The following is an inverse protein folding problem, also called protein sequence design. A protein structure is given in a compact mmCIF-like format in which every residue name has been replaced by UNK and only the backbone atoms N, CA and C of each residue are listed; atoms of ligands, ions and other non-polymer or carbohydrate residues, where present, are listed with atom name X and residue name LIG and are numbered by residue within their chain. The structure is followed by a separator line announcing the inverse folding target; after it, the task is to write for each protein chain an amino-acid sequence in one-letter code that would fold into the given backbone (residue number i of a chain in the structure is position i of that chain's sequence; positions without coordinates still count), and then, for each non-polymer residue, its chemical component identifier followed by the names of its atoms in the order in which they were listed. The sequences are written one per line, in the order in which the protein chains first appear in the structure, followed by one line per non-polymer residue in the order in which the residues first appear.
data_IF_232640624573
#
_entry.id   IF_232640624573
#
_cell.length_a   1.000
_cell.length_b   1.000
_cell.length_c   1.000
_cell.angle_alpha   90.00
_cell.angle_beta   90.00
_cell.angle_gamma   90.00
#
_symmetry.space_group_name_H-M   'P 1'
#
loop_
_entity.id
_entity.type
_entity.pdbx_description
1 polymer ?
#
# COMPACT_ATOMS: atom_id res chain seq x y z
N UNK A 1 -4.88 -6.37 -12.49
CA UNK A 1 -5.71 -7.50 -12.71
C UNK A 1 -6.64 -7.89 -11.88
N UNK A 2 -6.71 -7.76 -10.60
CA UNK A 2 -7.98 -7.86 -9.91
C UNK A 2 -9.38 -7.26 -10.17
N UNK A 3 -9.14 -6.02 -10.47
CA UNK A 3 -10.32 -5.31 -11.02
C UNK A 3 -10.94 -5.54 -12.46
N UNK A 4 -9.50 -5.42 -13.15
CA UNK A 4 -9.78 -5.66 -15.06
C UNK A 4 -10.53 -6.66 -15.19
N UNK A 5 -10.27 -8.04 -14.52
CA UNK A 5 -10.41 -9.27 -14.43
C UNK A 5 -12.13 -9.09 -14.48
N UNK A 6 -12.46 -8.58 -13.19
CA UNK A 6 -13.97 -8.87 -13.19
C UNK A 6 -14.67 -8.00 -14.03
N UNK A 7 -14.53 -7.02 -14.45
CA UNK A 7 -14.98 -6.25 -15.59
C UNK A 7 -14.97 -6.52 -16.64
N UNK A 8 -13.97 -7.19 -17.11
CA UNK A 8 -13.63 -8.17 -18.71
C UNK A 8 -14.42 -9.55 -18.62
N UNK A 9 -15.05 -9.61 -17.53
CA UNK A 9 -15.98 -11.42 -17.05
C UNK A 9 -17.22 -11.00 -17.02
N UNK A 10 -17.63 -9.82 -16.69
CA UNK A 10 -18.87 -9.43 -16.74
C UNK A 10 -19.28 -8.63 -17.94
N UNK A 11 -18.24 -8.62 -19.18
CA UNK A 11 -18.77 -8.28 -20.51
C UNK A 11 -19.19 -7.25 -20.70
N UNK A 12 -17.88 -6.42 -19.65
CA UNK A 12 -17.38 -4.61 -20.02
C UNK A 12 -16.16 -4.46 -20.82
N UNK A 13 -16.28 -3.30 -20.92
CA UNK A 13 -15.17 -3.04 -21.73
C UNK A 13 -14.24 -1.70 -20.51
N UNK A 14 -13.04 -1.93 -20.26
CA UNK A 14 -12.15 -0.90 -19.42
C UNK A 14 -11.39 0.26 -19.94
N UNK A 15 -11.17 1.02 -19.33
CA UNK A 15 -9.81 2.16 -19.73
C UNK A 15 -9.38 2.19 -18.10
N UNK A 16 -7.94 1.77 -18.73
CA UNK A 16 -6.63 2.24 -17.58
C UNK A 16 -6.15 3.26 -17.30
N UNK A 17 -6.09 4.03 -16.00
CA UNK A 17 -5.05 5.27 -16.23
C UNK A 17 -4.24 4.44 -14.84
N UNK A 18 -3.20 4.05 -15.87
CA UNK A 18 -2.29 3.64 -14.95
C UNK A 18 -1.14 4.66 -13.81
N UNK A 19 -0.79 4.36 -12.31
CA UNK A 19 0.03 4.90 -11.75
C UNK A 19 1.04 4.99 -12.58
N UNK A 20 1.73 6.03 -12.61
CA UNK A 20 3.33 6.94 -13.72
C UNK A 20 4.31 5.81 -12.95
N UNK A 21 4.26 4.82 -12.51
CA UNK A 21 5.44 3.99 -11.38
C UNK A 21 4.86 2.33 -12.01
N UNK A 22 3.94 2.41 -12.74
CA UNK A 22 3.24 0.86 -13.18
C UNK A 22 2.97 0.67 -14.36
N UNK A 23 3.19 2.21 -15.20
CA UNK A 23 2.97 2.00 -16.70
C UNK A 23 3.55 1.11 -17.69
N UNK A 24 5.04 0.46 -17.36
CA UNK A 24 5.66 -0.58 -18.04
C UNK A 24 4.86 -2.15 -17.73
N UNK A 25 4.39 -2.21 -16.24
CA UNK A 25 3.75 -3.52 -16.03
C UNK A 25 2.47 -3.64 -16.99
N UNK A 26 1.28 -2.08 -16.80
CA UNK A 26 0.53 -1.79 -17.89
C UNK A 26 0.55 -2.31 -19.09
N UNK A 27 1.60 -1.70 -19.62
CA UNK A 27 1.78 -2.12 -21.05
C UNK A 27 2.34 -3.73 -21.02
N UNK A 28 2.71 -4.38 -20.43
CA UNK A 28 3.42 -5.96 -20.21
C UNK A 28 1.75 -6.72 -19.77
N UNK A 29 0.81 -6.26 -19.37
CA UNK A 29 -0.13 -7.11 -19.07
C UNK A 29 -1.38 -6.54 -20.26
N UNK A 30 -1.73 -5.63 -21.04
CA UNK A 30 -2.17 -5.46 -21.68
C UNK A 30 -1.29 -6.25 -23.44
N UNK A 31 -0.35 -6.32 -23.60
CA UNK A 31 0.17 -7.22 -24.63
C UNK A 31 -0.24 -8.80 -24.17
N UNK A 32 0.06 -9.29 -22.72
CA UNK A 32 -0.52 -10.41 -22.46
C UNK A 32 -2.55 -10.97 -22.64
N UNK A 33 -2.97 -9.81 -22.61
CA UNK A 33 -4.55 -9.97 -22.45
C UNK A 33 -5.25 -10.45 -24.16
N UNK A 34 -4.02 -9.26 -24.99
CA UNK A 34 -3.79 -9.12 -26.59
C UNK A 34 -3.80 -11.25 -27.10
N UNK A 35 -2.38 -10.98 -26.21
CA UNK A 35 -1.86 -12.57 -27.07
C UNK A 35 -2.91 -13.51 -26.16
N UNK A 36 -3.17 -13.84 -25.15
CA UNK A 36 -4.62 -14.14 -25.00
C UNK A 36 -5.79 -14.41 -25.97
N UNK A 37 -6.34 -13.72 -26.89
CA UNK A 37 -7.55 -13.35 -27.88
C UNK A 37 -8.52 -12.37 -27.20
N UNK A 38 -8.12 -11.67 -26.42
CA UNK A 38 -9.03 -10.56 -25.79
C UNK A 38 -9.19 -9.46 -27.33
N UNK A 39 -10.59 -9.17 -27.49
CA UNK A 39 -11.21 -8.84 -28.89
C UNK A 39 -10.13 -7.27 -28.40
N UNK A 40 -10.30 -6.35 -29.71
CA UNK A 40 -9.58 -5.09 -29.57
C UNK A 40 -10.82 -4.33 -29.16
N UNK A 41 -10.04 -3.11 -28.26
CA UNK A 41 -11.12 -2.41 -27.93
C UNK A 41 -11.63 -2.50 -26.08
N UNK A 42 -11.51 -3.69 -26.28
CA UNK A 42 -12.22 -4.73 -24.53
C UNK A 42 -11.35 -3.80 -23.36
N UNK A 43 -10.03 -3.67 -23.37
CA UNK A 43 -8.95 -3.08 -22.48
C UNK A 43 -8.39 -2.38 -23.16
N UNK A 44 -8.36 -1.71 -22.47
CA UNK A 44 -7.81 -0.05 -23.60
C UNK A 44 -6.99 0.67 -21.64
N UNK A 45 -5.99 1.28 -22.39
CA UNK A 45 -4.95 2.75 -21.14
C UNK A 45 -4.54 3.52 -21.71
N UNK A 46 -4.87 4.96 -20.98
CA UNK A 46 -4.40 5.68 -21.33
C UNK A 46 -3.43 6.36 -20.26
N UNK A 47 -1.82 7.03 -20.72
CA UNK A 47 -0.80 7.57 -19.92
C UNK A 47 -0.80 8.93 -19.67
N UNK A 48 -0.68 9.56 -18.45
CA UNK A 48 -0.71 11.23 -18.26
C UNK A 48 -0.24 11.44 -16.88
N UNK A 49 -0.76 12.25 -16.69
CA UNK A 49 -0.06 13.23 -15.16
C UNK A 49 -2.03 12.75 -15.03
N UNK A 50 -1.95 12.51 -14.13
CA UNK A 50 -3.06 12.48 -13.02
C UNK A 50 -4.01 13.62 -12.69
N UNK A 51 -3.22 14.91 -12.13
CA UNK A 51 -4.23 16.19 -12.33
C UNK A 51 -4.17 16.82 -13.83
N UNK A 52 -3.83 16.34 -14.72
CA UNK A 52 -4.91 16.73 -16.15
C UNK A 52 -5.74 15.78 -16.41
N UNK A 53 -5.34 14.52 -16.68
CA UNK A 53 -6.44 13.91 -17.13
C UNK A 53 -7.45 12.89 -15.99
N UNK A 54 -7.22 13.07 -14.94
CA UNK A 54 -7.99 12.40 -13.88
C UNK A 54 -9.21 13.01 -13.93
N UNK A 55 -9.07 13.97 -13.39
CA UNK A 55 -11.35 14.81 -13.94
C UNK A 55 -11.86 14.36 -15.41
N UNK A 56 -10.64 14.51 -16.51
CA UNK A 56 -11.54 14.22 -17.23
C UNK A 56 -11.60 12.98 -17.32
N UNK A 57 -11.63 12.10 -17.74
CA UNK A 57 -12.03 10.56 -17.16
C UNK A 57 -13.22 10.32 -16.01
N UNK A 58 -12.88 10.68 -15.01
CA UNK A 58 -14.05 10.73 -14.50
C UNK A 58 -15.17 11.45 -14.24
N UNK A 59 -15.25 12.65 -14.85
CA UNK A 59 -16.44 13.27 -15.79
C UNK A 59 -16.82 12.75 -17.09
N UNK A 60 -16.13 11.96 -18.27
CA UNK A 60 -16.21 11.70 -19.00
C UNK A 60 -17.84 11.22 -19.34
N UNK A 61 -18.64 11.03 -20.35
CA UNK A 61 -20.31 11.09 -20.78
C UNK A 61 -20.33 8.99 -20.96
N UNK A 62 -19.56 9.05 -21.72
CA UNK A 62 -18.52 7.24 -22.16
C UNK A 62 -18.19 6.35 -21.04
N UNK A 63 -17.92 7.35 -19.57
CA UNK A 63 -17.24 6.34 -18.36
C UNK A 63 -19.05 6.21 -17.68
N UNK A 64 -18.97 4.87 -17.59
CA UNK A 64 -20.60 4.47 -16.91
C UNK A 64 -20.45 3.99 -15.08
N UNK A 65 -18.97 3.63 -15.22
CA UNK A 65 -18.61 3.29 -13.95
C UNK A 65 -17.29 3.93 -13.64
N UNK A 66 -17.05 4.32 -12.11
CA UNK A 66 -15.55 4.51 -11.62
C UNK A 66 -15.37 3.30 -10.57
N UNK A 67 -13.92 2.83 -11.11
CA UNK A 67 -12.94 1.77 -10.38
C UNK A 67 -11.42 2.02 -9.50
N UNK A 68 -11.65 3.31 -8.16
CA UNK A 68 -10.58 3.78 -8.08
C UNK A 68 -10.11 3.42 -7.09
N UNK A 69 -8.35 3.21 -7.15
CA UNK A 69 -7.39 2.55 -6.29
C UNK A 69 -5.87 3.56 -5.79
N UNK A 70 -6.35 4.11 -4.94
CA UNK A 70 -5.39 5.14 -3.93
C UNK A 70 -5.62 5.95 -2.74
N UNK A 71 -4.79 7.05 -2.33
CA UNK A 71 -5.20 7.46 -1.32
C UNK A 71 -6.83 7.94 -0.85
N UNK A 72 -7.11 8.02 0.07
CA UNK A 72 -8.33 8.63 0.79
C UNK A 72 -8.70 9.84 0.02
N UNK A 73 -7.61 11.04 0.11
CA UNK A 73 -8.02 12.13 -0.53
C UNK A 73 -8.57 12.35 -1.65
N UNK A 74 -8.07 11.36 -2.52
CA UNK A 74 -8.26 11.07 -3.95
C UNK A 74 -9.21 10.33 -4.27
N UNK A 75 -9.33 9.27 -3.84
CA UNK A 75 -11.00 8.87 -3.55
C UNK A 75 -11.79 9.47 -3.24
N UNK A 76 -11.90 10.51 -2.34
CA UNK A 76 -13.25 11.48 -1.97
C UNK A 76 -13.18 12.46 -2.84
N UNK A 77 -12.16 12.77 -3.92
CA UNK A 77 -12.15 13.61 -5.21
C UNK A 77 -13.33 13.09 -5.86
N UNK A 78 -12.56 11.65 -6.42
CA UNK A 78 -12.90 11.28 -7.44
C UNK A 78 -14.67 10.71 -7.67
N UNK A 79 -15.03 10.46 -6.48
CA UNK A 79 -16.18 10.69 -5.73
C UNK A 79 -17.24 11.50 -6.12
N UNK A 80 -16.72 12.99 -5.46
CA UNK A 80 -17.21 13.66 -5.64
C UNK A 80 -17.55 14.46 -7.05
N UNK A 81 -16.90 13.84 -8.08
CA UNK A 81 -16.74 14.37 -9.52
C UNK A 81 -17.59 13.30 -10.14
N UNK A 82 -17.48 12.07 -9.74
CA UNK A 82 -18.83 10.87 -10.25
C UNK A 82 -20.04 11.56 -9.58
N UNK A 83 -20.23 11.61 -8.41
CA UNK A 83 -21.82 11.91 -8.11
C UNK A 83 -22.29 12.84 -8.84
N UNK A 84 -21.81 13.85 -9.29
CA UNK A 84 -22.46 15.06 -10.38
C UNK A 84 -23.16 14.46 -11.30
N UNK A 85 -22.44 13.18 -11.24
CA UNK A 85 -23.50 12.65 -13.40
C UNK A 85 -24.02 11.03 -13.03
N UNK A 86 -23.91 10.90 -11.20
CA UNK A 86 -24.73 10.11 -10.45
C UNK A 86 -23.98 8.20 -11.08
N UNK A 87 -22.59 8.40 -11.78
CA UNK A 87 -22.04 7.16 -11.65
C UNK A 87 -21.71 6.50 -10.24
N UNK A 88 -21.51 5.27 -10.55
CA UNK A 88 -20.97 4.24 -9.51
C UNK A 88 -19.70 4.38 -9.78
N UNK A 89 -19.39 4.30 -8.23
CA UNK A 89 -17.78 4.22 -7.73
C UNK A 89 -17.38 3.48 -6.59
N UNK A 90 -16.66 2.95 -6.84
CA UNK A 90 -16.01 1.76 -6.33
C UNK A 90 -14.22 2.04 -5.62
N UNK A 91 -14.11 2.54 -4.84
CA UNK A 91 -13.48 2.87 -4.28
C UNK A 91 -12.72 1.90 -3.40
N UNK A 92 -11.10 1.63 -3.93
CA UNK A 92 -10.03 0.87 -3.39
C UNK A 92 -8.99 1.86 -2.61
N UNK A 93 -9.12 2.09 -0.91
CA UNK A 93 -8.16 3.24 -0.58
C UNK A 93 -7.02 2.43 0.80
N UNK A 94 -6.08 3.07 1.08
CA UNK A 94 -5.33 2.86 2.48
C UNK A 94 -6.00 2.85 3.50
N UNK A 95 -5.72 2.60 4.30
CA UNK A 95 -5.91 2.51 6.02
C UNK A 95 -4.97 2.25 6.45
N UNK A 96 -5.26 2.55 8.14
CA UNK A 96 -4.02 2.38 9.53
C UNK A 96 -4.94 0.91 10.39
N UNK A 97 -4.18 -0.25 8.89
CA UNK A 97 -4.75 -1.31 9.59
C UNK A 97 -4.76 -2.10 10.96
N UNK A 98 -5.05 -2.63 11.73
CA UNK A 98 -4.33 -3.06 12.81
C UNK A 98 -4.13 -4.62 13.11
N UNK A 99 -3.13 -4.95 13.40
CA UNK A 99 -3.07 -6.74 13.79
C UNK A 99 -3.02 -6.52 15.47
N UNK A 100 -4.16 -7.15 15.62
CA UNK A 100 -4.46 -7.84 16.72
C UNK A 100 -3.69 -9.18 17.62
N UNK A 101 -3.14 -9.24 18.81
CA UNK A 101 -2.48 -9.95 19.32
C UNK A 101 -2.99 -10.47 20.50
N UNK A 102 -3.85 -11.49 20.98
CA UNK A 102 -4.10 -11.85 22.19
C UNK A 102 -3.36 -12.91 23.01
N UNK A 103 -3.55 -13.18 24.74
CA UNK A 103 -2.46 -13.72 24.90
C UNK A 103 -2.80 -15.18 24.69
N UNK A 104 -3.44 -15.78 24.35
CA UNK A 104 -3.54 -17.04 23.88
C UNK A 104 -3.17 -17.40 22.99
N UNK A 105 -2.59 -16.43 21.78
CA UNK A 105 -2.37 -16.57 20.63
C UNK A 105 -0.90 -17.85 20.81
N UNK A 106 -1.01 -18.28 19.47
CA UNK A 106 0.70 -19.18 19.10
C UNK A 106 1.65 -18.00 18.82
N UNK A 107 2.54 -17.97 19.85
CA UNK A 107 3.61 -17.18 19.13
C UNK A 107 4.55 -16.68 17.76
N UNK A 108 4.72 -18.39 17.43
CA UNK A 108 5.54 -18.34 16.22
C UNK A 108 4.67 -18.12 14.46
N UNK A 109 3.47 -18.15 14.85
CA UNK A 109 1.67 -18.04 14.26
C UNK A 109 1.95 -16.18 14.24
N UNK A 110 2.04 -15.90 15.31
CA UNK A 110 1.86 -14.41 15.52
C UNK A 110 3.18 -13.48 14.52
N UNK A 111 3.86 -14.40 15.24
CA UNK A 111 5.54 -13.30 14.56
C UNK A 111 5.24 -13.64 12.90
N UNK A 112 5.15 -14.83 12.37
CA UNK A 112 4.79 -14.71 11.12
C UNK A 112 3.71 -13.63 10.25
N UNK A 113 2.84 -14.20 11.02
CA UNK A 113 1.70 -13.02 10.23
C UNK A 113 2.12 -11.29 10.39
N UNK A 114 3.13 -11.36 11.71
CA UNK A 114 3.40 -9.95 11.78
C UNK A 114 4.48 -9.61 10.68
N UNK A 115 5.40 -10.43 10.30
CA UNK A 115 6.25 -9.80 9.37
C UNK A 115 5.86 -10.12 7.84
N UNK A 116 5.17 -10.74 7.76
CA UNK A 116 4.14 -11.03 6.33
C UNK A 116 3.06 -9.66 6.40
N UNK A 117 2.34 -9.22 7.62
CA UNK A 117 1.34 -8.40 7.57
C UNK A 117 2.24 -6.92 7.20
N UNK A 118 3.17 -6.84 7.53
CA UNK A 118 3.93 -5.30 7.75
C UNK A 118 5.23 -5.06 6.63
N UNK A 119 5.53 -6.13 6.52
CA UNK A 119 6.71 -5.73 5.82
C UNK A 119 6.75 -6.44 4.30
N UNK A 120 5.53 -7.04 3.84
CA UNK A 120 5.29 -7.30 2.73
C UNK A 120 5.07 -6.13 1.92
N UNK A 121 5.87 -5.74 0.03
CA UNK A 121 5.86 -5.45 -0.54
C UNK A 121 6.42 -3.31 0.17
N UNK A 122 7.32 -3.85 1.34
CA UNK A 122 7.79 -2.62 1.76
C UNK A 122 6.76 -2.27 2.91
N UNK A 123 6.11 -2.71 3.42
CA UNK A 123 4.31 -2.10 3.95
C UNK A 123 3.69 -1.70 2.99
N UNK A 124 3.95 -1.04 1.46
CA UNK A 124 3.29 -0.40 0.33
C UNK A 124 2.08 -1.06 -0.04
N UNK A 125 1.13 -1.58 0.97
CA UNK A 125 -0.08 -2.18 0.47
C UNK A 125 -1.20 -1.93 1.34
N UNK A 126 -2.24 -2.09 0.33
CA UNK A 126 -3.59 -1.41 1.19
C UNK A 126 -3.86 -2.27 2.96
N UNK A 127 -3.56 -3.46 2.74
CA UNK A 127 -3.72 -4.94 3.59
C UNK A 127 -2.73 -4.49 4.65
N UNK A 128 -1.55 -3.80 4.81
CA UNK A 128 -0.60 -3.50 5.20
C UNK A 128 -0.87 -3.28 6.84
N UNK A 129 -0.33 -4.33 7.33
CA UNK A 129 -0.92 -4.03 9.47
C UNK A 129 0.38 -3.67 10.10
N UNK A 130 -0.02 -1.64 9.64
CA UNK A 130 0.90 -0.86 9.99
C UNK A 130 1.08 -0.62 11.82
N UNK A 131 0.02 -1.28 12.37
CA UNK A 131 -0.50 -0.92 13.69
C UNK A 131 -0.70 -2.23 14.31
N UNK A 132 0.56 -2.99 15.31
CA UNK A 132 0.36 -3.97 16.30
C UNK A 132 -0.30 -3.71 17.89
N UNK A 133 -1.17 -4.10 18.13
CA UNK A 133 -2.35 -3.62 18.96
C UNK A 133 -2.25 -5.78 20.01
N UNK A 134 -0.86 -5.47 20.81
CA UNK A 134 -0.60 -6.51 21.88
C UNK A 134 -0.90 -6.34 23.20
N UNK A 135 -1.83 -7.65 23.78
CA UNK A 135 -2.00 -7.86 25.02
C UNK A 135 -0.77 -8.14 25.92
N UNK A 136 -0.96 -7.55 26.98
CA UNK A 136 -0.03 -7.39 27.87
C UNK A 136 0.85 -8.23 28.31
N UNK A 137 0.17 -9.90 28.21
CA UNK A 137 1.01 -10.84 29.40
C UNK A 137 2.06 -11.20 27.56
N UNK A 138 1.47 -11.76 26.27
CA UNK A 138 2.23 -11.99 25.15
C UNK A 138 3.29 -10.84 24.51
N UNK A 139 3.09 -9.22 25.30
CA UNK A 139 3.74 -8.37 24.82
C UNK A 139 5.30 -8.98 25.20
N UNK A 140 5.29 -9.57 26.72
CA UNK A 140 6.69 -9.50 26.89
C UNK A 140 7.41 -10.62 26.54
N UNK A 141 6.79 -11.33 25.60
CA UNK A 141 7.84 -12.27 24.50
C UNK A 141 7.48 -12.02 23.06
N UNK A 142 6.52 -11.52 22.95
CA UNK A 142 6.36 -11.09 21.42
C UNK A 142 7.10 -9.97 20.69
N UNK A 143 7.38 -8.82 21.77
CA UNK A 143 8.32 -7.50 21.48
C UNK A 143 9.17 -7.70 21.16
N UNK A 144 10.01 -8.49 22.29
CA UNK A 144 11.31 -8.77 21.78
C UNK A 144 11.84 -9.87 20.50
N UNK A 145 10.81 -10.66 20.89
CA UNK A 145 11.17 -11.72 19.49
C UNK A 145 11.20 -11.45 17.91
N UNK A 146 10.05 -10.37 18.17
CA UNK A 146 9.65 -9.51 16.75
C UNK A 146 10.27 -8.94 16.42
N UNK A 147 11.46 -8.07 17.15
CA UNK A 147 12.27 -6.96 16.94
C UNK A 147 13.68 -8.21 16.67
N UNK A 148 14.49 -9.11 17.30
CA UNK A 148 14.98 -10.23 16.38
C UNK A 148 15.00 -10.67 15.49
N UNK A 149 13.82 -10.89 14.99
CA UNK A 149 13.47 -11.40 13.60
C UNK A 149 13.53 -10.54 12.25
N UNK A 150 13.00 -8.87 12.88
CA UNK A 150 12.97 -8.08 12.25
C UNK A 150 14.43 -7.34 11.65
N UNK A 151 15.40 -7.81 12.82
CA UNK A 151 16.84 -7.80 12.61
C UNK A 151 17.53 -8.49 11.48
N UNK A 152 17.29 -9.73 11.54
CA UNK A 152 17.58 -10.50 10.04
C UNK A 152 17.15 -10.36 8.72
N UNK A 153 16.06 -9.20 8.44
CA UNK A 153 15.23 -8.59 7.14
C UNK A 153 16.38 -8.25 6.45
N UNK A 154 16.87 -9.00 5.42
CA UNK A 154 17.95 -8.43 4.42
C UNK A 154 17.23 -7.24 3.47
N UNK A 155 17.98 -5.81 3.40
CA UNK A 155 17.29 -4.91 2.76
C UNK A 155 18.39 -4.58 1.53
N UNK A 156 18.10 -3.90 0.73
CA UNK A 156 18.99 -3.25 -0.21
C UNK A 156 18.58 -3.74 -1.68
N UNK A 157 19.24 -3.74 -2.39
CA UNK A 157 19.49 -4.84 -4.41
C UNK A 157 18.02 -5.62 -4.47
N UNK A 158 16.76 -5.71 -5.46
CA UNK A 158 16.54 -6.47 -5.10
C UNK A 158 16.63 -7.68 -6.58
N UNK A 159 18.04 -7.49 -7.30
CA UNK A 159 18.51 -8.35 -7.70
C UNK A 159 19.20 -9.36 -7.08
N UNK A 160 19.30 -9.38 -5.96
CA UNK A 160 19.66 -10.49 -4.85
C UNK A 160 18.36 -10.97 -4.72
N UNK A 161 17.99 -12.44 -4.49
CA UNK A 161 17.27 -13.20 -4.71
C UNK A 161 16.78 -13.51 -2.75
N UNK A 162 18.08 -13.05 -1.87
CA UNK A 162 17.89 -12.99 -0.28
C UNK A 162 17.31 -11.81 0.17
N UNK A 163 17.27 -10.78 -0.98
CA UNK A 163 16.67 -9.19 -0.62
C UNK A 163 15.39 -9.45 -0.21
N UNK A 164 15.12 -9.11 0.95
CA UNK A 164 13.16 -9.07 1.26
C UNK A 164 13.16 -7.66 1.45
N UNK A 165 13.67 -6.27 1.50
CA UNK A 165 13.08 -5.36 1.67
C UNK A 165 13.70 -4.57 0.57
N UNK A 166 12.93 -4.22 -0.28
CA UNK A 166 13.42 -3.09 -1.74
C UNK A 166 13.32 -1.30 -1.64
N UNK A 167 13.82 -0.48 -2.13
CA UNK A 167 13.05 0.74 -2.43
C UNK A 167 11.95 1.23 -2.20
N UNK A 168 11.42 2.32 -1.31
CA UNK A 168 10.10 2.66 -1.76
C UNK A 168 10.27 3.30 -2.75
N UNK A 169 9.11 3.48 -3.43
CA UNK A 169 8.05 3.36 -4.47
C UNK A 169 8.97 4.66 -5.11
N UNK A 170 9.32 5.93 -4.14
CA UNK A 170 9.15 7.31 -4.37
C UNK A 170 9.82 8.37 -3.40
N UNK A 171 10.72 9.03 -3.52
CA UNK A 171 11.55 9.87 -2.57
C UNK A 171 10.75 10.66 -2.23
N UNK A 172 9.63 10.89 -2.57
CA UNK A 172 8.29 12.07 -1.97
C UNK A 172 7.49 11.02 -0.80
N UNK A 173 7.97 9.30 -0.92
CA UNK A 173 7.19 8.46 -0.19
C UNK A 173 7.98 8.48 0.72
N UNK A 174 9.33 7.95 0.95
CA UNK A 174 10.59 7.80 1.72
C UNK A 174 10.68 8.90 2.57
N UNK A 175 10.23 10.41 2.23
CA UNK A 175 10.74 11.50 3.00
C UNK A 175 9.21 11.52 3.71
N UNK A 176 8.13 11.26 3.39
CA UNK A 176 6.66 10.93 3.96
C UNK A 176 6.90 10.39 5.20
N UNK A 177 7.43 9.08 5.05
CA UNK A 177 7.72 7.63 5.73
C UNK A 177 8.95 8.74 7.09
N UNK A 178 10.37 9.20 6.42
CA UNK A 178 10.98 10.07 7.70
C UNK A 178 10.28 11.03 8.46
N UNK A 179 9.71 11.79 7.92
CA UNK A 179 9.04 12.24 8.67
C UNK A 179 8.68 11.63 9.69
N UNK A 180 7.27 10.95 9.46
CA UNK A 180 6.28 10.26 10.26
C UNK A 180 6.86 9.53 11.37
N UNK A 181 8.55 8.90 11.07
CA UNK A 181 8.99 8.14 12.37
C UNK A 181 9.78 9.39 13.01
N UNK A 182 10.44 10.57 12.26
CA UNK A 182 10.63 11.73 12.99
C UNK A 182 10.18 12.43 14.05
N UNK A 183 8.76 12.74 13.74
CA UNK A 183 7.14 12.67 14.83
C UNK A 183 6.96 12.59 16.15
N UNK A 184 7.31 11.06 15.47
CA UNK A 184 6.82 9.80 16.49
C UNK A 184 8.03 9.93 17.75
N UNK A 185 8.94 9.98 17.28
CA UNK A 185 10.49 10.03 18.13
C UNK A 185 10.18 11.36 18.63
N UNK A 186 10.30 12.94 18.38
CA UNK A 186 10.10 14.07 19.10
C UNK A 186 8.47 13.85 19.75
N UNK A 187 7.90 13.20 19.57
CA UNK A 187 6.61 13.00 20.91
C UNK A 187 6.91 11.57 22.04
N UNK A 188 7.70 11.60 21.82
CA UNK A 188 8.41 10.65 22.86
C UNK A 188 8.09 9.17 22.71
N UNK A 189 7.96 8.59 21.30
CA UNK A 189 8.03 7.17 21.06
C UNK A 189 9.38 6.71 21.27
N UNK A 190 9.38 5.27 21.54
CA UNK A 190 10.36 4.86 21.10
C UNK A 190 11.08 3.63 20.51
N UNK A 191 12.21 4.06 19.65
CA UNK A 191 12.61 3.08 18.73
C UNK A 191 13.52 2.40 19.31
N UNK A 192 12.68 1.04 18.65
CA UNK A 192 12.83 -0.63 19.25
C UNK A 192 14.12 -1.00 18.46
N UNK A 193 14.02 -0.87 17.13
CA UNK A 193 14.78 -1.13 15.73
C UNK A 193 14.56 -0.36 14.83
N UNK A 194 15.55 -0.39 13.50
CA UNK A 194 15.79 0.20 12.31
C UNK A 194 15.94 2.08 12.80
N UNK A 195 15.32 2.36 11.72
CA UNK A 195 15.62 4.08 11.59
C UNK A 195 16.46 4.53 10.74
N UNK A 196 17.43 3.77 10.16
CA UNK A 196 18.73 3.76 9.10
C UNK A 196 18.61 3.53 7.78
N UNK A 197 18.41 4.51 7.03
CA UNK A 197 18.24 4.04 5.87
C UNK A 197 18.90 4.08 5.03
N UNK A 198 18.89 3.05 4.06
CA UNK A 198 19.80 2.78 2.87
C UNK A 198 19.40 3.19 1.77
N UNK A 199 20.15 4.65 1.28
CA UNK A 199 18.98 4.89 -0.07
C UNK A 199 17.67 5.95 0.48
N UNK A 200 17.05 5.00 -0.75
CA UNK A 200 15.30 5.21 -0.70
C UNK A 200 15.49 3.64 0.14
N UNK A 201 15.69 2.86 0.62
CA UNK A 201 15.50 1.35 1.43
C UNK A 201 15.47 1.94 3.15
N UNK A 202 13.84 1.53 3.28
CA UNK A 202 13.57 1.83 4.72
C UNK A 202 13.92 0.17 4.99
N UNK A 203 14.34 0.47 6.43
CA UNK A 203 14.37 -1.00 6.76
C UNK A 203 13.42 -1.34 8.07
N UNK A 204 13.05 -2.57 8.00
CA UNK A 204 12.20 -2.50 9.30
C UNK A 204 11.85 -1.45 10.46
N UNK A 205 11.28 -0.85 10.77
CA UNK A 205 11.16 -0.02 11.84
C UNK A 205 10.31 0.09 12.47
N UNK A 206 10.69 -0.11 14.21
CA UNK A 206 9.99 -0.54 14.86
C UNK A 206 9.80 0.51 16.04
N UNK A 207 8.51 0.99 16.49
CA UNK A 207 8.17 2.09 17.62
C UNK A 207 7.23 1.43 18.61
N UNK A 208 7.61 2.16 19.67
CA UNK A 208 6.33 1.53 20.80
C UNK A 208 6.52 2.83 21.53
N UNK A 209 5.58 2.92 22.36
CA UNK A 209 5.17 4.09 23.61
C UNK A 209 4.13 5.11 22.24
N UNK A 210 3.22 4.79 21.38
CA UNK A 210 2.78 5.38 20.35
C UNK A 210 1.43 5.75 21.07
N UNK A 211 0.91 7.26 20.93
CA UNK A 211 -0.08 7.95 21.26
C UNK A 211 -0.87 8.76 20.00
N UNK A 212 -1.56 9.04 20.17
CA UNK A 212 -2.65 9.51 19.50
C UNK A 212 -2.11 11.30 18.92
N UNK A 213 -1.49 11.67 19.46
CA UNK A 213 -0.77 13.02 19.05
C UNK A 213 0.41 12.94 18.28
N UNK A 214 0.70 11.29 17.64
CA UNK A 214 1.71 11.06 17.38
C UNK A 214 1.21 10.78 15.12
N UNK A 215 1.89 11.60 14.35
CA UNK A 215 1.27 11.02 13.20
C UNK A 215 0.96 9.43 12.81
N UNK A 216 2.05 9.04 13.01
CA UNK A 216 1.83 7.67 12.95
C UNK A 216 1.03 6.90 13.23
N UNK A 217 0.43 7.18 14.38
CA UNK A 217 -1.13 6.73 15.00
C UNK A 217 -2.27 6.73 14.16
N UNK A 218 -2.39 7.95 13.19
CA UNK A 218 -3.65 8.04 12.29
C UNK A 218 -3.84 7.85 10.74
N UNK A 219 -2.19 8.48 10.61
CA UNK A 219 -1.88 8.44 9.11
C UNK A 219 -0.90 7.02 8.36
N UNK A 220 -1.20 6.67 7.28
CA UNK A 220 -0.05 5.56 6.50
C UNK A 220 1.16 5.80 6.44
#
# INVERSE_FOLDING_TARGET
VKQIAMVVATGNTAVLMPSEFATQVTVQFAKTLHEAGLPGGVFNYVTGDPAEIGDFLTSHEDIAAINFCGSPRVGQHVASIAAKSLKPVTLELGGKNPLIILDDADLDKALEAAMLGIFFFQGQACMASSRIIVQSEIAKRFIPAFVEIAKEVKVGDLSDPETAIGPIISSRQADRVKSHVADALEKGATLLHGGEWLGNCCPPTILSDINSEMVVFGEE
#
